data_IF_004836785411
#
_entry.id   IF_004836785411
#
_cell.length_a   1.000
_cell.length_b   1.000
_cell.length_c   1.000
_cell.angle_alpha   90.00
_cell.angle_beta   90.00
_cell.angle_gamma   90.00
#
_symmetry.space_group_name_H-M   'P 1'
#
loop_
_entity.id
_entity.type
_entity.pdbx_description
1 polymer ?
#
# COMPACT_ATOMS: atom_id res chain seq x y z
N UNK A 1 8.43 6.48 2.15
CA UNK A 1 7.84 8.13 2.71
C UNK A 1 6.67 7.82 2.28
N UNK A 2 5.56 8.15 3.32
CA UNK A 2 3.88 8.22 2.55
C UNK A 2 3.89 9.43 1.82
N UNK A 3 3.75 9.67 0.60
CA UNK A 3 3.20 10.59 -0.40
C UNK A 3 1.80 11.08 -0.07
N UNK A 4 1.14 10.41 0.04
CA UNK A 4 -0.80 11.06 0.40
C UNK A 4 -1.14 9.94 1.21
N UNK A 5 -2.16 10.46 1.95
CA UNK A 5 -2.82 9.82 2.91
C UNK A 5 -3.42 8.85 2.27
N UNK A 6 -3.37 7.50 3.11
CA UNK A 6 -4.14 6.44 2.79
C UNK A 6 -5.49 6.47 2.10
N UNK A 7 -6.14 5.84 0.96
CA UNK A 7 -7.31 6.20 1.08
C UNK A 7 -7.88 4.54 0.23
N UNK A 8 -9.45 4.21 0.69
CA UNK A 8 -10.04 2.85 0.67
C UNK A 8 -9.99 2.67 -0.47
N UNK A 9 -9.97 1.82 -1.32
CA UNK A 9 -9.79 1.14 -2.92
C UNK A 9 -11.20 0.54 -3.34
N UNK A 10 -11.58 1.21 -4.20
CA UNK A 10 -13.51 0.89 -4.48
C UNK A 10 -13.57 0.13 -5.57
N UNK A 11 -14.47 -0.50 -5.65
CA UNK A 11 -14.57 -1.24 -6.70
C UNK A 11 -15.20 -0.76 -7.93
N UNK A 12 -15.10 -0.84 -9.43
CA UNK A 12 -15.86 -0.03 -10.20
C UNK A 12 -17.28 -0.39 -10.32
N UNK A 13 -18.08 0.39 -10.45
CA UNK A 13 -19.42 -0.01 -11.00
C UNK A 13 -19.61 1.02 -11.80
N UNK A 14 -20.35 0.72 -12.96
CA UNK A 14 -20.86 0.88 -14.05
C UNK A 14 -22.18 1.55 -13.84
N UNK A 15 -21.86 2.87 -14.36
CA UNK A 15 -23.69 3.38 -14.19
C UNK A 15 -23.21 4.48 -12.95
N UNK A 16 -22.57 4.14 -12.04
CA UNK A 16 -22.40 5.21 -10.63
C UNK A 16 -21.16 5.92 -10.63
N UNK A 17 -21.37 7.07 -9.62
CA UNK A 17 -20.32 7.68 -9.71
C UNK A 17 -19.47 7.00 -8.56
N UNK A 18 -18.17 7.75 -8.26
CA UNK A 18 -17.10 6.86 -7.78
C UNK A 18 -17.64 6.65 -6.21
N UNK A 19 -18.24 8.18 -6.05
CA UNK A 19 -18.41 8.14 -4.02
C UNK A 19 -19.48 6.61 -4.19
N UNK A 20 -20.12 6.13 -4.84
CA UNK A 20 -21.34 5.43 -4.37
C UNK A 20 -20.64 3.79 -4.77
N UNK A 21 -19.39 3.70 -5.38
CA UNK A 21 -18.96 2.79 -5.11
C UNK A 21 -18.37 1.64 -3.71
N UNK A 22 -18.87 0.63 -4.21
CA UNK A 22 -18.36 -0.26 -2.80
C UNK A 22 -16.90 -0.28 -2.72
N UNK A 23 -16.40 -0.30 -1.65
CA UNK A 23 -15.01 -0.62 -1.21
C UNK A 23 -15.11 -1.84 -1.24
N UNK A 24 -13.28 -2.16 -1.71
CA UNK A 24 -13.18 -3.44 -2.44
C UNK A 24 -12.35 -4.29 -0.98
N UNK A 25 -12.82 -5.44 -1.29
CA UNK A 25 -12.33 -6.03 -0.02
C UNK A 25 -11.37 -7.31 -0.72
N UNK A 26 -10.36 -7.97 0.73
CA UNK A 26 -9.37 -9.03 -0.12
C UNK A 26 -10.46 -10.09 0.33
N UNK A 27 -9.47 -11.32 0.02
CA UNK A 27 -10.09 -12.63 0.58
C UNK A 27 -11.18 -12.86 1.78
N UNK A 28 -10.49 -11.96 2.44
CA UNK A 28 -11.42 -12.65 3.86
C UNK A 28 -12.40 -11.08 4.24
N UNK A 29 -12.77 -10.56 3.65
CA UNK A 29 -13.36 -9.64 3.71
C UNK A 29 -12.57 -8.26 4.31
N UNK A 30 -11.46 -8.03 4.33
CA UNK A 30 -10.91 -6.76 5.10
C UNK A 30 -11.07 -5.88 3.89
N UNK A 31 -11.38 -4.63 3.80
CA UNK A 31 -11.38 -3.12 3.15
C UNK A 31 -10.22 -3.15 2.44
N UNK A 32 -9.48 -2.89 1.28
CA UNK A 32 -8.16 -2.82 0.55
C UNK A 32 -8.21 -1.29 0.54
N UNK A 33 -6.90 -0.53 1.40
CA UNK A 33 -6.77 0.68 0.94
C UNK A 33 -5.23 0.79 0.12
N UNK A 34 -5.39 1.82 -0.25
CA UNK A 34 -4.22 2.29 -1.18
C UNK A 34 -3.50 3.56 -0.60
N UNK A 35 -2.00 3.08 -0.91
CA UNK A 35 -0.89 3.78 -0.03
C UNK A 35 -0.18 3.85 -1.51
N UNK A 36 0.34 5.54 -1.23
CA UNK A 36 1.47 6.25 -2.34
C UNK A 36 2.54 6.61 -1.46
N UNK A 37 3.73 5.95 -2.26
CA UNK A 37 4.90 5.39 -1.35
C UNK A 37 6.01 6.19 -2.36
N UNK A 38 6.84 6.60 -1.51
CA UNK A 38 8.41 6.75 -2.71
C UNK A 38 8.92 6.50 -1.94
N UNK A 39 9.50 4.91 -2.85
CA UNK A 39 10.66 3.95 -2.68
C UNK A 39 11.86 4.04 -3.12
N UNK A 40 12.74 4.63 -1.89
CA UNK A 40 14.26 5.12 -2.21
C UNK A 40 14.84 3.45 -2.54
N UNK A 41 15.61 3.59 -3.71
CA UNK A 41 17.17 2.57 -3.15
C UNK A 41 17.92 2.90 -4.56
N UNK A 42 19.02 2.61 -4.90
CA UNK A 42 20.67 2.96 -5.25
C UNK A 42 20.73 4.29 -6.25
N UNK A 43 20.32 5.23 -4.99
CA UNK A 43 19.90 6.63 -5.55
C UNK A 43 18.97 7.03 -6.58
N UNK A 44 17.91 6.13 -6.34
CA UNK A 44 16.91 6.65 -7.29
C UNK A 44 15.51 6.66 -6.55
N UNK A 45 14.34 7.47 -7.10
CA UNK A 45 13.46 7.62 -6.23
C UNK A 45 12.33 7.27 -7.21
N UNK A 46 11.27 6.48 -6.28
CA UNK A 46 10.46 5.69 -7.42
C UNK A 46 8.76 6.24 -6.68
N UNK A 47 7.86 6.69 -7.24
CA UNK A 47 6.21 6.67 -6.49
C UNK A 47 5.67 5.42 -6.95
N UNK A 48 5.16 4.75 -5.78
CA UNK A 48 4.37 3.51 -5.77
C UNK A 48 2.94 3.20 -5.34
N UNK A 49 2.20 2.93 -5.94
CA UNK A 49 0.96 2.65 -5.04
C UNK A 49 0.95 1.20 -4.59
N UNK A 50 0.33 0.82 -3.14
CA UNK A 50 0.52 -0.13 -2.85
C UNK A 50 -0.75 -0.17 -2.28
N UNK A 51 -1.27 -1.52 -2.78
CA UNK A 51 -2.26 -2.02 -1.63
C UNK A 51 -2.20 -2.64 -0.59
N UNK A 52 -3.25 -2.83 0.71
CA UNK A 52 -2.77 -3.18 1.74
C UNK A 52 -4.38 -3.74 2.45
N UNK A 53 -4.49 -4.33 3.42
CA UNK A 53 -6.02 -4.62 3.86
C UNK A 53 -5.95 -4.08 4.83
N UNK A 54 -6.87 -3.68 5.49
CA UNK A 54 -7.29 -2.60 6.56
C UNK A 54 -6.56 -1.12 6.67
N UNK A 55 -7.09 -0.60 7.65
CA UNK A 55 -6.20 1.12 7.34
C UNK A 55 -5.08 1.03 8.21
N UNK A 56 -3.97 1.39 7.15
CA UNK A 56 -2.27 1.33 8.10
C UNK A 56 -2.36 2.66 8.54
N UNK A 57 -3.52 3.79 8.79
CA UNK A 57 -3.08 4.65 9.70
C UNK A 57 -2.10 5.11 9.58
N UNK A 58 -1.46 5.72 8.45
CA UNK A 58 0.11 6.24 8.05
C UNK A 58 -0.81 7.70 7.62
N UNK A 59 0.43 9.01 8.23
CA UNK A 59 -0.12 9.81 7.66
C UNK A 59 1.28 10.56 6.31
N UNK A 60 0.96 11.41 5.86
CA UNK A 60 1.66 12.30 5.10
C UNK A 60 3.26 12.45 5.29
N UNK A 61 3.77 11.78 4.47
CA UNK A 61 5.30 12.44 5.03
C UNK A 61 5.84 11.81 6.15
N UNK A 62 5.08 10.38 6.71
CA UNK A 62 5.88 9.75 7.43
C UNK A 62 6.80 8.38 6.68
N UNK A 63 7.49 7.67 7.64
CA UNK A 63 8.72 6.80 7.21
C UNK A 63 8.05 5.73 7.69
N UNK A 64 7.77 4.98 6.48
CA UNK A 64 7.38 3.31 6.90
C UNK A 64 8.15 2.23 6.39
N UNK A 65 7.95 0.94 6.97
CA UNK A 65 8.53 0.01 6.19
C UNK A 65 7.10 -0.95 5.66
N UNK A 66 7.27 -1.81 4.84
CA UNK A 66 6.72 -2.12 4.18
C UNK A 66 6.62 -3.88 4.28
N UNK A 67 5.65 -4.72 4.74
CA UNK A 67 5.73 -5.89 5.07
C UNK A 67 5.07 -6.95 3.94
N UNK A 68 6.04 -7.88 3.66
CA UNK A 68 5.54 -8.71 2.32
C UNK A 68 5.07 -7.60 1.03
N UNK A 69 6.32 -6.90 0.63
CA UNK A 69 5.75 -6.77 -0.68
C UNK A 69 5.61 -7.37 -1.58
N UNK A 70 4.85 -7.27 -2.77
CA UNK A 70 4.61 -8.51 -3.79
C UNK A 70 4.90 -7.64 -5.02
N UNK A 71 4.54 -7.65 -6.24
CA UNK A 71 4.76 -7.07 -7.33
C UNK A 71 4.02 -7.84 -8.70
N UNK A 72 2.99 -7.73 -9.17
CA UNK A 72 1.88 -8.53 -10.02
C UNK A 72 2.34 -7.84 -11.45
N UNK A 73 2.75 -8.44 -12.87
CA UNK A 73 1.95 -7.93 -13.74
C UNK A 73 1.01 -7.92 -14.28
N UNK A 74 0.40 -6.64 -14.69
CA UNK A 74 -1.14 -7.10 -15.31
C UNK A 74 -1.10 -6.32 -16.97
N UNK A 75 -2.03 -7.25 -17.61
CA UNK A 75 -2.26 -6.71 -18.80
C UNK A 75 -3.67 -6.77 -19.61
N UNK A 76 -3.78 -5.53 -20.41
CA UNK A 76 -5.51 -5.26 -20.48
C UNK A 76 -5.67 -4.70 -21.81
N UNK A 77 -5.25 -5.12 -22.49
CA UNK A 77 -5.43 -5.06 -24.42
C UNK A 77 -3.49 -4.45 -24.97
N UNK A 78 -3.88 -3.01 -24.80
CA UNK A 78 -2.72 -2.30 -25.22
C UNK A 78 -2.03 -1.89 -24.15
N UNK A 79 -3.02 -1.80 -22.50
CA UNK A 79 -2.29 -1.40 -21.40
C UNK A 79 -1.49 -3.02 -20.47
N UNK A 80 -0.53 -2.35 -19.75
CA UNK A 80 0.08 -3.26 -18.71
C UNK A 80 0.27 -1.92 -17.93
N UNK A 81 0.60 -2.74 -16.28
CA UNK A 81 1.44 -2.18 -15.54
C UNK A 81 2.20 -2.98 -14.18
N UNK A 82 2.38 -2.80 -13.45
CA UNK A 82 2.79 -2.97 -12.43
C UNK A 82 1.51 -2.74 -10.95
N UNK A 83 0.83 -3.95 -10.30
CA UNK A 83 -0.09 -3.81 -9.10
C UNK A 83 0.88 -4.36 -8.14
N UNK A 84 1.21 -3.45 -6.76
CA UNK A 84 1.96 -3.94 -5.70
C UNK A 84 0.89 -3.66 -5.07
N UNK A 85 1.27 -5.26 -3.95
CA UNK A 85 0.50 -5.67 -2.91
C UNK A 85 1.84 -5.69 -1.47
N UNK A 86 0.79 -6.04 0.14
CA UNK A 86 1.52 -6.19 0.31
C UNK A 86 0.66 -6.57 1.71
N UNK A 87 1.44 -6.99 3.00
CA UNK A 87 0.17 -7.86 3.86
C UNK A 87 0.71 -6.53 5.26
N UNK A 88 1.56 -5.57 5.57
CA UNK A 88 1.28 -4.56 6.30
C UNK A 88 1.96 -3.39 5.97
N UNK A 89 1.88 -2.44 6.58
CA UNK A 89 2.36 -1.18 6.61
C UNK A 89 2.45 -0.98 8.03
N UNK A 90 3.77 -0.17 8.38
CA UNK A 90 4.02 0.36 10.03
C UNK A 90 4.86 1.27 9.78
N UNK A 91 4.78 1.98 11.12
CA UNK A 91 5.89 3.09 11.48
C UNK A 91 7.26 2.25 11.17
N UNK A 92 8.11 3.14 10.15
CA UNK A 92 9.69 2.20 10.49
C UNK A 92 10.50 2.67 11.71
N UNK A 93 10.08 3.59 12.17
CA UNK A 93 10.93 3.67 13.83
C UNK A 93 10.16 2.46 15.05
N UNK A 94 8.89 2.52 14.65
CA UNK A 94 8.65 1.08 15.53
C UNK A 94 9.03 -0.11 15.23
N UNK A 95 9.34 -0.19 13.75
CA UNK A 95 9.73 -1.39 13.12
C UNK A 95 11.47 -1.46 13.58
N UNK A 96 12.27 -0.52 14.02
CA UNK A 96 13.62 -0.85 13.82
C UNK A 96 13.94 -1.33 15.58
N UNK A 97 12.66 -0.26 16.26
CA UNK A 97 12.94 -0.49 17.55
C UNK A 97 12.38 -1.90 17.88
N UNK A 98 11.84 -2.39 17.37
CA UNK A 98 11.23 -4.01 17.59
C UNK A 98 12.81 -5.06 17.19
N UNK A 99 13.29 -4.67 15.38
CA UNK A 99 14.41 -4.96 15.14
C UNK A 99 15.45 -5.46 16.51
N UNK A 100 15.76 -3.93 16.81
CA UNK A 100 16.63 -3.57 18.04
C UNK A 100 16.73 -4.55 18.98
N UNK A 101 15.93 -4.79 19.75
CA UNK A 101 15.12 -5.59 20.87
C UNK A 101 15.48 -6.83 20.51
N UNK A 102 14.74 -7.47 19.23
CA UNK A 102 15.12 -8.46 18.35
C UNK A 102 16.68 -9.08 18.28
N UNK A 103 17.46 -8.14 18.30
CA UNK A 103 18.93 -8.36 17.84
C UNK A 103 19.64 -8.29 19.13
N UNK A 104 19.49 -7.76 19.93
CA UNK A 104 19.99 -7.51 21.53
C UNK A 104 19.63 -8.99 22.29
N UNK A 105 18.31 -9.54 22.16
CA UNK A 105 18.27 -11.12 22.77
C UNK A 105 18.91 -12.27 22.19
#
# INVERSE_FOLDING_TARGET
MVVAPAEPLKQYEEGKPREAWAPRTDVNGEVLWRVQLVALGDGEAEIIRVAVPGDPKVAQGEMVAVDGLTAQPWEMGDRSGMVFRCVAIGSAAARSARAGEKAAA
#
